data_IF_835558581995
#
_entry.id   IF_835558581995
#
_cell.length_a   1.000
_cell.length_b   1.000
_cell.length_c   1.000
_cell.angle_alpha   90.00
_cell.angle_beta   90.00
_cell.angle_gamma   90.00
#
_symmetry.space_group_name_H-M   'P 1'
#
loop_
_entity.id
_entity.type
_entity.pdbx_description
1 polymer ?
#
# COMPACT_ATOMS: atom_id res chain seq x y z
N UNK A 1 10.33 9.78 -21.63
CA UNK A 1 10.46 10.41 -19.92
C UNK A 1 10.30 9.07 -19.22
N UNK A 2 10.97 8.26 -18.42
CA UNK A 2 10.42 8.03 -17.33
C UNK A 2 10.32 9.03 -16.16
N UNK A 3 9.06 8.95 -16.03
CA UNK A 3 8.46 9.84 -14.22
C UNK A 3 8.61 8.75 -13.36
N UNK A 4 10.10 9.11 -12.46
CA UNK A 4 9.98 8.69 -11.47
C UNK A 4 9.04 9.54 -10.49
N UNK A 5 7.87 8.78 -9.87
CA UNK A 5 6.75 9.70 -9.26
C UNK A 5 8.37 9.25 -7.87
N UNK A 6 7.81 10.64 -7.20
CA UNK A 6 8.58 10.13 -5.57
C UNK A 6 7.66 10.60 -5.01
N UNK A 7 7.21 9.66 -3.66
CA UNK A 7 6.48 10.20 -2.92
C UNK A 7 6.18 11.46 -1.74
N UNK A 8 5.35 12.33 -1.84
CA UNK A 8 5.36 13.32 -0.95
C UNK A 8 5.72 13.40 0.39
N UNK A 9 6.78 13.77 1.15
CA UNK A 9 6.92 13.45 2.58
C UNK A 9 6.98 12.10 3.47
N UNK A 10 7.51 11.19 2.14
CA UNK A 10 8.09 9.95 2.68
C UNK A 10 8.49 9.53 3.67
N UNK A 11 9.60 9.94 3.88
CA UNK A 11 10.03 10.16 5.31
C UNK A 11 9.46 10.18 6.59
N UNK A 12 8.83 11.76 6.74
CA UNK A 12 8.01 11.68 7.65
C UNK A 12 6.87 10.49 7.56
N UNK A 13 6.21 9.94 6.42
CA UNK A 13 5.16 8.84 6.65
C UNK A 13 5.61 7.79 7.22
N UNK A 14 6.78 7.22 7.33
CA UNK A 14 7.10 6.03 7.59
C UNK A 14 7.45 6.52 9.53
N UNK A 15 8.35 7.40 9.41
CA UNK A 15 8.43 7.81 10.66
C UNK A 15 7.17 8.05 11.89
N UNK A 16 5.93 8.52 10.79
CA UNK A 16 4.69 8.72 12.12
C UNK A 16 4.04 7.31 12.41
N UNK A 17 3.78 6.81 11.63
CA UNK A 17 3.51 5.77 10.94
C UNK A 17 3.73 4.33 12.07
N UNK A 18 5.20 4.64 12.18
CA UNK A 18 5.80 4.14 13.74
C UNK A 18 5.41 1.95 13.38
N UNK A 19 6.15 1.67 11.98
CA UNK A 19 5.98 0.42 12.18
C UNK A 19 5.59 -0.70 12.56
N UNK A 20 5.58 -1.56 13.23
CA UNK A 20 5.47 -2.65 13.85
C UNK A 20 5.55 -4.29 13.31
N UNK A 21 6.66 -5.11 13.55
CA UNK A 21 6.89 -6.03 13.52
C UNK A 21 5.38 -6.60 13.49
N UNK A 22 4.88 -7.71 12.36
CA UNK A 22 3.52 -7.90 12.53
C UNK A 22 2.40 -7.47 12.36
N UNK A 23 2.90 -6.49 12.07
CA UNK A 23 1.52 -5.12 11.81
C UNK A 23 0.86 -5.39 10.52
N UNK A 24 -0.50 -5.05 10.63
CA UNK A 24 -1.39 -5.20 9.54
C UNK A 24 -1.61 -3.22 8.88
N UNK A 25 -1.11 -2.90 7.82
CA UNK A 25 -1.54 -1.78 7.33
C UNK A 25 -2.45 -1.21 6.68
N UNK A 26 -3.04 -0.22 6.35
CA UNK A 26 -3.75 0.29 5.11
C UNK A 26 -3.26 1.26 4.37
N UNK A 27 -3.37 1.13 3.20
CA UNK A 27 -2.45 2.51 2.17
C UNK A 27 -4.29 2.59 1.48
N UNK A 28 -5.36 3.99 2.18
CA UNK A 28 -6.36 3.52 1.43
C UNK A 28 -6.81 5.26 0.23
N UNK A 29 -4.91 5.46 -0.32
CA UNK A 29 -5.39 6.31 -1.69
C UNK A 29 -3.78 5.48 -2.25
N UNK A 30 -3.83 4.45 -2.68
CA UNK A 30 -2.23 3.60 -3.20
C UNK A 30 -1.39 4.33 -4.02
N UNK A 31 -2.40 5.10 -5.12
CA UNK A 31 -1.86 5.86 -6.42
C UNK A 31 -0.80 4.46 -6.79
N UNK A 32 0.18 5.08 -7.74
CA UNK A 32 1.42 4.01 -8.13
C UNK A 32 2.15 3.21 -7.10
N UNK A 33 1.65 3.20 -5.97
CA UNK A 33 2.06 2.84 -4.93
C UNK A 33 3.56 2.64 -4.15
N UNK A 34 4.21 3.78 -4.58
CA UNK A 34 4.90 4.67 -3.91
C UNK A 34 5.28 4.53 -2.29
N UNK A 35 4.39 4.80 -1.82
CA UNK A 35 4.78 4.92 -0.09
C UNK A 35 4.41 3.44 0.62
N UNK A 36 4.01 2.75 -0.50
CA UNK A 36 3.52 1.47 -0.12
C UNK A 36 4.45 0.67 0.11
N UNK A 37 5.32 1.00 -1.18
CA UNK A 37 6.65 -0.17 -1.34
C UNK A 37 7.44 0.19 -0.32
N UNK A 38 7.91 1.80 -0.02
CA UNK A 38 8.94 1.78 0.69
C UNK A 38 8.73 1.45 1.71
N UNK A 39 7.23 1.53 2.46
CA UNK A 39 6.70 0.82 3.75
C UNK A 39 7.35 -0.28 4.01
N UNK A 40 6.89 -1.15 2.65
CA UNK A 40 7.14 -2.53 2.46
C UNK A 40 8.63 -2.88 2.25
N UNK A 41 9.59 -2.12 2.03
CA UNK A 41 11.11 -2.03 1.89
C UNK A 41 11.60 -2.25 3.11
N UNK A 42 11.54 -0.75 3.69
CA UNK A 42 12.17 -0.61 4.97
C UNK A 42 11.40 -1.68 6.46
N UNK A 43 10.74 -2.41 6.18
CA UNK A 43 9.51 -3.00 7.54
C UNK A 43 9.45 -4.26 7.01
N UNK A 44 10.20 -5.15 6.53
CA UNK A 44 10.19 -6.55 6.11
C UNK A 44 9.50 -7.54 7.25
N UNK A 45 9.65 -7.52 8.58
CA UNK A 45 8.38 -7.46 9.52
C UNK A 45 7.08 -7.11 9.40
N UNK A 46 6.42 -6.24 8.46
CA UNK A 46 5.11 -5.94 7.99
C UNK A 46 4.37 -7.89 7.95
N UNK A 47 3.56 -8.07 8.59
CA UNK A 47 2.75 -9.33 8.20
C UNK A 47 1.85 -8.68 6.90
N UNK A 48 1.07 -7.73 6.37
CA UNK A 48 -0.18 -7.64 5.53
C UNK A 48 0.29 -6.16 5.34
N UNK A 49 -0.12 -5.94 3.79
CA UNK A 49 -0.71 -4.39 3.43
C UNK A 49 -1.65 -4.43 2.67
N UNK A 50 -3.09 -3.77 2.91
CA UNK A 50 -3.84 -3.63 2.45
C UNK A 50 -4.33 -2.60 1.99
N UNK A 51 -4.61 -2.21 0.57
CA UNK A 51 -4.55 -0.83 -0.75
C UNK A 51 -5.43 -0.98 -1.12
N UNK A 52 -5.88 0.30 -1.16
CA UNK A 52 -7.18 0.61 -2.14
C UNK A 52 -6.55 1.87 -3.29
N UNK A 53 -7.59 2.30 -4.48
CA UNK A 53 -7.90 3.15 -4.92
C UNK A 53 -8.84 3.18 -5.86
N UNK A 54 -9.13 3.97 -6.07
CA UNK A 54 -10.39 3.99 -7.09
C UNK A 54 -9.67 4.11 -8.61
N UNK A 55 -8.61 4.30 -8.95
CA UNK A 55 -8.03 4.61 -10.41
C UNK A 55 -7.66 3.34 -10.87
N UNK A 56 -8.21 3.07 -11.73
CA UNK A 56 -7.34 1.80 -12.45
C UNK A 56 -6.03 1.96 -12.69
N UNK A 57 -5.60 2.66 -13.68
CA UNK A 57 -4.08 2.79 -14.08
C UNK A 57 -3.15 3.21 -13.31
N UNK A 58 -3.57 3.57 -11.67
CA UNK A 58 -2.57 3.79 -10.92
C UNK A 58 -2.47 2.17 -9.93
N UNK A 59 -3.87 1.68 -10.04
CA UNK A 59 -3.81 -0.12 -9.36
C UNK A 59 -3.14 -0.65 -10.18
N UNK A 60 -3.15 -0.60 -11.68
CA UNK A 60 -1.84 -1.31 -12.45
C UNK A 60 -0.61 -1.35 -12.52
N UNK A 61 -0.42 0.17 -12.33
CA UNK A 61 1.44 0.62 -12.25
C UNK A 61 1.69 -0.34 -10.81
N UNK A 62 0.71 0.32 -9.76
CA UNK A 62 1.23 -0.23 -8.07
C UNK A 62 1.35 -2.11 -8.12
N UNK A 63 0.85 -2.33 -8.75
CA UNK A 63 0.68 -4.18 -9.30
C UNK A 63 1.79 -4.46 -9.38
N UNK A 64 2.96 -3.68 -10.42
CA UNK A 64 3.77 -3.75 -11.11
C UNK A 64 5.02 -3.56 -10.28
N UNK A 65 4.97 -2.79 -9.49
CA UNK A 65 5.76 -1.46 -8.56
C UNK A 65 6.04 -3.02 -7.05
N UNK A 66 4.23 -3.01 -6.57
CA UNK A 66 4.36 -4.09 -5.49
C UNK A 66 4.87 -5.37 -5.93
N UNK A 67 5.06 -5.99 -7.25
CA UNK A 67 5.15 -7.45 -7.24
C UNK A 67 6.26 -7.93 -6.31
N UNK A 68 7.11 -7.25 -5.82
CA UNK A 68 7.99 -8.17 -4.87
C UNK A 68 7.68 -8.51 -3.55
N UNK A 69 6.09 -8.04 -2.93
CA UNK A 69 5.79 -8.18 -2.12
C UNK A 69 4.48 -8.68 -1.99
N UNK A 70 4.08 -9.36 -3.44
CA UNK A 70 3.05 -9.52 -3.57
C UNK A 70 2.61 -10.89 -2.96
N UNK A 71 3.01 -11.54 -1.68
CA UNK A 71 2.64 -12.57 -1.18
C UNK A 71 1.74 -11.93 0.62
N UNK A 72 2.50 -10.26 0.58
CA UNK A 72 2.04 -10.01 1.43
C UNK A 72 1.20 -8.27 1.42
N UNK A 73 0.64 -8.15 0.03
CA UNK A 73 0.25 -7.15 -0.39
C UNK A 73 -1.48 -7.76 -0.87
N UNK A 74 -2.43 -7.03 -0.17
CA UNK A 74 -4.16 -6.79 -0.63
C UNK A 74 -4.39 -5.66 -1.43
N UNK A 75 -4.27 -5.66 -2.85
CA UNK A 75 -5.01 -4.67 -3.77
C UNK A 75 -6.01 -4.61 -4.64
N UNK A 76 -6.88 -3.35 -3.78
CA UNK A 76 -8.45 -3.84 -4.37
C UNK A 76 -8.47 -2.13 -5.18
N UNK A 77 -9.22 -2.27 -6.36
CA UNK A 77 -9.65 -1.24 -7.38
C UNK A 77 -11.13 -0.65 -6.55
N UNK A 78 -11.12 0.11 -5.30
CA UNK A 78 -12.36 0.52 -4.74
C UNK A 78 -12.35 1.90 -4.17
N UNK A 79 -13.24 2.20 -3.36
CA UNK A 79 -13.03 3.83 -2.98
C UNK A 79 -13.04 3.78 -1.81
N UNK A 80 -11.99 4.29 -0.80
CA UNK A 80 -11.38 4.33 0.55
C UNK A 80 -12.85 4.39 1.59
N UNK A 81 -14.15 4.60 1.04
CA UNK A 81 -15.34 4.61 2.04
C UNK A 81 -15.78 3.37 2.15
N UNK A 82 -15.53 2.52 1.31
CA UNK A 82 -15.85 1.17 1.27
C UNK A 82 -14.91 0.27 1.88
N UNK A 83 -13.74 1.03 2.82
CA UNK A 83 -12.22 0.33 3.45
C UNK A 83 -13.66 -0.78 4.35
N UNK A 84 -14.45 -0.43 5.64
CA UNK A 84 -14.78 -1.25 6.23
C UNK A 84 -15.29 -2.27 6.10
N UNK A 85 -16.15 -2.27 4.46
CA UNK A 85 -16.75 -3.17 4.00
C UNK A 85 -15.49 -4.12 3.49
N UNK A 86 -14.67 -4.00 2.94
CA UNK A 86 -13.83 -5.12 2.74
C UNK A 86 -12.52 -5.46 3.80
N UNK A 87 -12.04 -4.75 4.74
CA UNK A 87 -11.93 -5.16 5.67
C UNK A 87 -12.71 -6.51 6.72
N UNK A 88 -13.56 -6.53 6.51
CA UNK A 88 -14.83 -7.36 7.19
C UNK A 88 -15.01 -8.48 6.38
N UNK A 89 -14.46 -8.47 5.26
CA UNK A 89 -14.27 -9.35 4.37
C UNK A 89 -12.81 -10.47 4.06
N UNK A 90 -11.67 -9.35 4.97
CA UNK A 90 -10.84 -10.05 4.78
C UNK A 90 -10.29 -11.31 6.16
N UNK A 91 -9.82 -12.21 6.23
CA UNK A 91 -9.62 -13.13 7.34
C UNK A 91 -8.23 -12.78 6.81
N UNK A 92 -7.37 -12.02 7.66
CA UNK A 92 -6.41 -12.09 8.15
C UNK A 92 -5.71 -12.29 9.51
#
# INVERSE_FOLDING_TARGET
>A
MEIVHTPVLLAKVVEYLNCQANGIYLDATLGSGGHAFTILKDNPEIKALIALDCDEEAIKQARVRLQPFSHKTHIFQENFINTRTILKKLEL
#
